data_IF_789448032988
#
_entry.id   IF_789448032988
#
_cell.length_a   1.000
_cell.length_b   1.000
_cell.length_c   1.000
_cell.angle_alpha   90.00
_cell.angle_beta   90.00
_cell.angle_gamma   90.00
#
_symmetry.space_group_name_H-M   'P 1'
#
loop_
_entity.id
_entity.type
_entity.pdbx_description
1 polymer ?
#
# COMPACT_ATOMS: atom_id res chain seq x y z
N UNK A 1 5.85 22.25 10.03
CA UNK A 1 6.33 21.64 8.67
C UNK A 1 7.22 20.40 9.31
N UNK A 2 6.29 19.16 8.51
CA UNK A 2 6.83 17.88 8.17
C UNK A 2 7.88 17.32 7.24
N UNK A 3 8.72 16.78 8.30
CA UNK A 3 9.95 16.57 7.27
C UNK A 3 10.47 15.21 7.51
N UNK A 4 10.55 14.68 6.19
CA UNK A 4 11.05 13.02 6.00
C UNK A 4 12.14 13.24 4.93
N UNK A 5 13.36 12.49 5.69
CA UNK A 5 14.68 12.61 4.99
C UNK A 5 15.08 11.11 4.51
N UNK A 6 13.85 9.89 4.61
CA UNK A 6 14.48 8.65 4.15
C UNK A 6 13.31 8.60 3.29
N UNK A 7 13.78 7.16 2.90
CA UNK A 7 13.39 6.68 1.88
C UNK A 7 12.34 5.02 2.60
N UNK A 8 11.19 4.77 2.83
CA UNK A 8 10.92 3.30 2.64
C UNK A 8 11.46 2.39 2.03
N UNK A 9 12.47 1.39 1.53
CA UNK A 9 13.05 0.40 0.97
C UNK A 9 13.02 -1.01 1.50
N UNK A 10 12.00 -1.84 0.99
CA UNK A 10 12.93 -3.02 1.55
C UNK A 10 12.32 -3.45 3.27
N UNK A 11 11.31 -2.88 3.81
CA UNK A 11 10.75 -2.44 4.50
C UNK A 11 11.75 -1.97 6.00
N UNK A 12 12.26 -0.98 5.38
CA UNK A 12 13.05 -0.10 6.26
C UNK A 12 13.20 0.88 5.71
N UNK A 13 13.31 2.16 6.75
CA UNK A 13 13.99 3.79 6.08
C UNK A 13 15.25 3.61 5.88
N UNK A 14 15.43 4.08 4.82
CA UNK A 14 17.18 4.21 4.23
C UNK A 14 17.37 5.42 3.56
N UNK A 15 18.52 5.87 3.72
CA UNK A 15 18.92 7.56 3.04
C UNK A 15 18.55 7.45 1.48
N UNK A 16 18.24 8.24 1.16
CA UNK A 16 17.88 8.53 -0.40
C UNK A 16 19.83 8.59 -1.18
N UNK A 17 19.84 8.30 -2.71
CA UNK A 17 21.21 7.87 -3.31
C UNK A 17 21.09 9.73 -3.35
N UNK A 18 20.70 10.33 -3.76
CA UNK A 18 20.69 11.80 -4.14
C UNK A 18 20.08 12.74 -2.96
N UNK A 19 20.56 14.06 -2.69
CA UNK A 19 20.20 15.12 -1.75
C UNK A 19 19.19 15.63 -2.62
N UNK A 20 18.53 15.46 -3.35
CA UNK A 20 16.91 16.01 -3.43
C UNK A 20 15.78 16.27 -2.56
N UNK A 21 15.00 16.82 -2.70
CA UNK A 21 13.78 17.22 -1.69
C UNK A 21 12.61 17.68 -2.80
N UNK A 22 11.59 17.41 -2.64
CA UNK A 22 10.20 17.57 -3.28
C UNK A 22 9.81 18.77 -1.97
N UNK A 23 9.42 19.41 -2.03
CA UNK A 23 8.08 20.69 -1.38
C UNK A 23 6.69 20.03 -1.31
N UNK A 24 6.08 19.91 -0.53
CA UNK A 24 5.24 19.88 -0.32
C UNK A 24 4.41 21.05 -0.30
N UNK A 25 3.46 21.76 -1.06
CA UNK A 25 2.87 22.82 -1.04
C UNK A 25 1.63 22.37 -1.01
N UNK A 26 0.86 23.15 -0.08
CA UNK A 26 -0.40 23.49 0.36
C UNK A 26 -1.52 24.11 -0.65
N UNK A 27 -2.11 23.49 -1.37
CA UNK A 27 -3.23 24.49 -2.31
C UNK A 27 -3.72 25.26 -1.09
N UNK A 28 -4.28 24.93 -0.17
CA UNK A 28 -4.94 26.05 0.75
C UNK A 28 -4.16 27.60 1.02
N UNK A 29 -3.35 27.68 1.57
CA UNK A 29 -2.50 28.71 1.79
C UNK A 29 -0.78 29.05 1.18
N UNK A 30 -1.29 27.92 0.26
CA UNK A 30 0.17 27.96 -0.74
C UNK A 30 1.48 28.44 -0.03
N UNK A 31 1.87 27.62 0.87
CA UNK A 31 2.86 27.17 1.63
C UNK A 31 2.93 25.97 2.19
N UNK A 32 4.68 25.85 1.61
CA UNK A 32 5.60 24.22 2.04
C UNK A 32 4.87 24.13 3.45
N UNK A 33 4.65 22.62 3.30
CA UNK A 33 3.54 22.03 4.39
C UNK A 33 4.49 20.95 5.18
N UNK A 34 4.63 20.41 3.56
CA UNK A 34 6.16 19.46 4.04
C UNK A 34 7.58 19.16 3.17
N UNK A 35 8.19 18.55 3.64
CA UNK A 35 9.41 17.95 3.11
C UNK A 35 9.52 16.48 2.45
N UNK A 36 9.68 16.00 1.49
CA UNK A 36 9.88 14.68 1.45
C UNK A 36 11.26 14.65 0.23
N UNK A 37 12.08 12.98 0.49
CA UNK A 37 13.44 12.71 -0.25
C UNK A 37 12.72 12.58 -1.61
N UNK A 38 13.56 13.68 -2.55
CA UNK A 38 13.56 12.93 -4.10
C UNK A 38 14.07 12.12 -3.94
N UNK A 39 13.17 10.80 -4.80
CA UNK A 39 13.75 9.68 -4.90
C UNK A 39 14.19 9.72 -6.41
N UNK A 40 15.62 9.15 -6.70
CA UNK A 40 16.39 9.28 -7.76
C UNK A 40 16.71 7.49 -8.27
N UNK A 41 16.63 7.60 -9.66
CA UNK A 41 16.99 6.12 -10.35
C UNK A 41 17.80 4.84 -9.72
N UNK A 42 18.82 5.67 -8.58
CA UNK A 42 19.58 4.50 -7.57
C UNK A 42 18.72 3.76 -7.04
N UNK A 43 17.93 5.11 -6.43
CA UNK A 43 16.77 4.73 -5.23
C UNK A 43 15.74 4.01 -5.30
N UNK A 44 15.30 3.88 -7.07
CA UNK A 44 14.09 3.12 -7.69
C UNK A 44 14.41 1.36 -8.20
N UNK A 45 16.04 1.44 -8.75
CA UNK A 45 16.62 0.41 -8.70
C UNK A 45 16.84 -0.42 -7.48
N UNK A 46 17.02 -0.15 -6.31
CA UNK A 46 16.88 -0.27 -4.81
C UNK A 46 16.00 -0.66 -4.43
N UNK A 47 15.19 -0.42 -4.60
CA UNK A 47 13.16 -0.79 -4.39
C UNK A 47 12.91 -1.77 -5.36
N UNK A 48 13.08 -1.76 -6.41
CA UNK A 48 12.75 -2.76 -7.83
C UNK A 48 13.38 -4.10 -7.24
N UNK A 49 14.90 -4.19 -6.89
CA UNK A 49 15.84 -5.29 -6.00
C UNK A 49 14.85 -5.91 -4.82
N UNK A 50 14.48 -4.86 -3.74
CA UNK A 50 13.78 -5.38 -2.64
C UNK A 50 12.85 -6.03 -2.72
N UNK A 51 11.73 -5.63 -3.90
CA UNK A 51 10.67 -5.99 -4.29
C UNK A 51 10.47 -7.24 -5.08
N UNK A 52 11.56 -7.60 -5.99
CA UNK A 52 11.92 -8.82 -6.74
C UNK A 52 12.46 -9.72 -5.63
N UNK A 53 13.29 -9.62 -4.69
CA UNK A 53 13.68 -10.33 -3.68
C UNK A 53 12.78 -10.86 -2.82
N UNK A 54 11.73 -10.09 -2.56
CA UNK A 54 10.48 -10.26 -1.38
C UNK A 54 9.54 -11.44 -2.46
N UNK A 55 9.43 -10.89 -3.63
CA UNK A 55 9.04 -12.22 -4.75
C UNK A 55 9.18 -13.13 -4.98
N UNK A 56 10.79 -13.14 -5.36
CA UNK A 56 11.42 -14.89 -5.79
C UNK A 56 11.79 -15.35 -4.56
N UNK A 57 11.96 -14.99 -3.24
CA UNK A 57 12.93 -15.52 -2.12
C UNK A 57 12.45 -15.30 -0.94
N UNK A 58 11.19 -14.51 -0.69
CA UNK A 58 10.79 -14.12 0.45
C UNK A 58 8.85 -15.08 0.86
N UNK A 59 8.41 -15.25 1.66
CA UNK A 59 7.47 -15.55 1.95
C UNK A 59 6.59 -15.49 1.56
N UNK A 60 6.25 -13.81 1.02
CA UNK A 60 4.85 -13.26 0.35
C UNK A 60 4.18 -14.06 -0.85
N UNK A 61 5.10 -14.68 -1.85
CA UNK A 61 4.57 -15.53 -3.07
C UNK A 61 4.42 -16.57 -2.66
N UNK A 62 4.20 -17.42 -1.49
CA UNK A 62 4.20 -18.41 -1.05
C UNK A 62 2.85 -18.58 0.44
N UNK A 63 2.74 -17.29 -0.10
CA UNK A 63 1.81 -17.22 1.49
C UNK A 63 0.26 -17.79 0.85
N UNK A 64 -0.89 -18.32 1.39
CA UNK A 64 -1.85 -18.86 0.67
C UNK A 64 -2.64 -17.47 0.97
N UNK A 65 -3.73 -17.20 -0.13
CA UNK A 65 -4.66 -15.93 -0.07
C UNK A 65 -5.04 -15.78 1.39
N UNK A 66 -5.56 -17.08 2.56
CA UNK A 66 -6.08 -16.39 3.75
C UNK A 66 -4.50 -15.83 4.01
N UNK A 67 -3.32 -16.24 4.08
CA UNK A 67 -2.16 -15.66 4.85
C UNK A 67 -1.53 -14.50 4.74
N UNK A 68 -1.97 -13.61 3.42
CA UNK A 68 -2.13 -12.62 2.61
C UNK A 68 -3.27 -11.78 2.94
N UNK A 69 -4.31 -12.33 3.48
CA UNK A 69 -5.80 -11.52 4.02
C UNK A 69 -5.27 -11.26 5.02
N UNK A 70 -4.36 -11.83 6.62
CA UNK A 70 -4.10 -11.68 7.04
C UNK A 70 -3.32 -10.52 7.57
N UNK A 71 -2.27 -10.38 7.09
CA UNK A 71 -1.51 -8.62 6.68
C UNK A 71 -2.35 -7.63 6.00
N UNK A 72 -3.08 -7.67 5.39
CA UNK A 72 -4.19 -6.72 4.54
C UNK A 72 -5.29 -6.31 6.26
N UNK A 73 -5.87 -7.50 6.88
CA UNK A 73 -6.61 -7.41 7.95
C UNK A 73 -5.70 -6.45 9.52
N UNK A 74 -4.46 -7.02 9.22
CA UNK A 74 -3.10 -6.52 10.21
C UNK A 74 -3.05 -5.17 9.77
N UNK A 75 -2.87 -4.37 8.55
CA UNK A 75 -2.78 -3.06 7.89
C UNK A 75 -4.27 -2.01 8.26
N UNK A 76 -5.12 -2.86 7.97
CA UNK A 76 -6.53 -2.30 8.03
C UNK A 76 -6.60 -1.85 9.70
N UNK A 77 -6.40 -2.46 10.62
CA UNK A 77 -6.49 -2.33 11.91
C UNK A 77 -5.49 -1.23 12.32
N UNK A 78 -3.99 -1.46 11.96
CA UNK A 78 -3.38 0.18 12.04
C UNK A 78 -3.51 0.97 11.15
N UNK A 79 -4.18 1.05 10.26
CA UNK A 79 -4.86 2.37 9.56
C UNK A 79 -5.71 2.82 10.33
N UNK A 80 -6.90 2.33 10.75
CA UNK A 80 -7.86 2.37 11.22
C UNK A 80 -7.93 3.67 12.23
N UNK A 81 -7.21 3.56 13.56
CA UNK A 81 -6.99 4.56 14.23
C UNK A 81 -6.15 5.79 13.68
N UNK A 82 -6.00 5.92 12.55
CA UNK A 82 -4.81 6.83 11.99
C UNK A 82 -5.42 7.78 11.03
N UNK A 83 -7.23 7.27 10.53
CA UNK A 83 -7.76 8.10 9.55
C UNK A 83 -7.99 9.35 9.71
N UNK A 84 -8.22 9.87 11.12
CA UNK A 84 -8.48 11.15 11.33
C UNK A 84 -6.95 11.83 10.76
N UNK A 85 -5.60 11.02 10.92
CA UNK A 85 -4.93 12.04 10.92
C UNK A 85 -4.58 12.08 9.28
N UNK A 86 -4.53 10.88 8.43
CA UNK A 86 -4.41 10.52 6.69
C UNK A 86 -5.74 12.20 6.29
N UNK A 87 -6.87 12.12 6.61
CA UNK A 87 -7.47 12.69 6.38
C UNK A 87 -6.68 14.73 6.10
N UNK A 88 -6.30 14.68 7.58
CA UNK A 88 -5.51 16.02 7.56
C UNK A 88 -4.01 16.55 6.58
N UNK A 89 -3.58 15.40 6.61
CA UNK A 89 -2.87 15.41 5.05
C UNK A 89 -2.99 15.15 4.11
N UNK A 90 -4.37 14.73 3.68
CA UNK A 90 -4.60 14.89 2.42
C UNK A 90 -5.35 16.13 2.07
N UNK A 91 -6.32 16.71 3.15
CA UNK A 91 -6.49 18.00 2.86
C UNK A 91 -5.22 19.13 2.60
N UNK A 92 -4.22 18.62 3.91
CA UNK A 92 -3.50 19.97 3.39
C UNK A 92 -2.34 19.90 1.94
N UNK A 93 -2.34 18.49 1.53
CA UNK A 93 -1.57 18.16 0.63
C UNK A 93 -2.35 18.58 -0.84
N UNK A 94 -3.47 18.51 -1.02
CA UNK A 94 -4.45 18.40 -2.08
C UNK A 94 -5.49 19.24 -2.15
N UNK A 95 -5.87 19.88 -0.60
CA UNK A 95 -6.84 21.07 -0.90
C UNK A 95 -7.97 20.61 -0.83
N UNK A 96 -8.24 19.22 -0.44
CA UNK A 96 -10.39 18.53 -0.55
C UNK A 96 -10.62 18.78 1.11
N UNK A 97 -12.04 19.13 1.55
CA UNK A 97 -12.65 19.38 2.37
C UNK A 97 -12.57 18.28 3.53
N UNK A 98 -12.17 19.06 4.30
CA UNK A 98 -11.76 17.40 5.35
C UNK A 98 -13.25 16.75 5.87
N UNK A 99 -14.10 16.85 5.68
CA UNK A 99 -15.18 15.64 5.51
C UNK A 99 -15.39 15.01 4.33
N UNK A 100 -14.96 15.41 3.48
CA UNK A 100 -14.55 14.45 2.03
C UNK A 100 -13.41 13.80 2.17
N UNK A 101 -12.20 14.50 2.69
CA UNK A 101 -10.91 13.32 3.32
C UNK A 101 -11.19 12.69 4.18
N UNK A 102 -12.07 12.55 5.42
CA UNK A 102 -12.05 11.87 6.08
C UNK A 102 -13.23 10.99 5.80
N UNK A 103 -14.11 10.67 5.34
CA UNK A 103 -15.42 9.65 4.60
C UNK A 103 -14.69 9.07 3.23
N UNK A 104 -14.38 9.96 2.68
CA UNK A 104 -14.20 9.89 0.90
C UNK A 104 -13.06 8.77 0.42
N UNK A 105 -12.21 9.60 1.45
CA UNK A 105 -10.50 9.11 1.30
C UNK A 105 -9.64 8.47 2.46
N UNK A 106 -9.78 9.17 3.27
CA UNK A 106 -9.20 8.10 4.52
C UNK A 106 -9.60 6.86 4.83
N UNK A 107 -10.98 7.12 5.11
CA UNK A 107 -11.81 5.73 5.71
C UNK A 107 -12.55 5.11 4.43
N UNK A 108 -12.11 5.51 2.72
CA UNK A 108 -12.37 4.38 1.97
C UNK A 108 -11.40 3.59 1.30
N UNK A 109 -9.79 4.07 2.01
CA UNK A 109 -9.06 3.29 1.87
C UNK A 109 -9.01 1.95 2.78
N UNK A 110 -9.90 2.38 4.11
CA UNK A 110 -9.74 1.13 5.33
C UNK A 110 -11.19 -0.53 4.05
N UNK A 111 -11.90 0.85 3.57
CA UNK A 111 -13.08 0.09 2.94
C UNK A 111 -12.12 -0.73 1.81
N UNK A 112 -11.62 0.06 1.35
CA UNK A 112 -11.18 -1.02 0.50
C UNK A 112 -10.14 -2.16 0.85
N UNK A 113 -9.06 -2.08 1.38
CA UNK A 113 -8.24 -2.80 2.31
C UNK A 113 -8.98 -4.15 2.60
N UNK A 114 -10.52 -3.89 3.51
CA UNK A 114 -11.27 -5.14 4.20
C UNK A 114 -12.01 -5.65 2.87
N UNK A 115 -12.46 -4.96 1.60
CA UNK A 115 -12.90 -5.48 0.76
C UNK A 115 -12.00 -6.58 0.06
N UNK A 116 -10.57 -6.20 -0.09
CA UNK A 116 -9.45 -7.41 -0.47
C UNK A 116 -9.32 -8.28 0.64
N UNK A 117 -9.21 -7.85 1.56
CA UNK A 117 -9.72 -9.30 2.83
C UNK A 117 -10.50 -10.38 2.50
N UNK A 118 -11.65 -9.44 1.97
CA UNK A 118 -12.97 -10.36 1.99
C UNK A 118 -12.34 -11.56 0.93
N UNK A 119 -12.40 -10.57 -0.26
CA UNK A 119 -11.88 -11.18 -1.56
C UNK A 119 -10.72 -12.35 -1.95
N UNK A 120 -10.12 -12.03 -1.18
CA UNK A 120 -9.14 -13.11 -0.45
C UNK A 120 -9.20 -14.34 -0.06
N UNK A 121 -10.57 -14.21 0.77
CA UNK A 121 -11.44 -15.62 1.59
C UNK A 121 -12.03 -16.38 0.13
N UNK A 122 -12.56 -15.77 -0.42
CA UNK A 122 -13.45 -16.44 -1.24
C UNK A 122 -12.45 -17.20 -2.66
N UNK A 123 -11.21 -16.87 -2.76
CA UNK A 123 -10.27 -17.50 -3.62
C UNK A 123 -9.21 -18.38 -3.15
N UNK A 124 -9.66 -19.58 -2.70
CA UNK A 124 -8.49 -20.45 -1.84
C UNK A 124 -7.02 -21.04 -2.55
N UNK A 125 -7.25 -20.48 -3.98
CA UNK A 125 -6.13 -21.07 -4.33
C UNK A 125 -4.94 -20.16 -4.59
N UNK A 126 -3.63 -19.95 -4.48
CA UNK A 126 -2.50 -19.53 -4.49
C UNK A 126 -2.39 -18.75 -5.84
N UNK A 127 -1.42 -17.95 -6.15
CA UNK A 127 -1.56 -17.39 -7.52
C UNK A 127 -0.94 -18.33 -8.46
N UNK A 128 0.19 -18.81 -7.82
CA UNK A 128 0.88 -20.30 -8.89
C UNK A 128 0.08 -21.03 -9.22
N UNK A 129 -1.37 -21.68 -8.47
CA UNK A 129 -2.14 -22.57 -9.07
C UNK A 129 -2.82 -22.11 -9.69
N UNK A 130 -3.61 -20.97 -9.71
CA UNK A 130 -4.23 -19.77 -11.05
C UNK A 130 -3.91 -19.79 -11.96
N UNK A 131 -2.42 -19.74 -12.21
CA UNK A 131 -1.59 -19.06 -13.44
C UNK A 131 -1.40 -20.77 -14.07
N UNK A 132 -0.93 -21.96 -13.27
CA UNK A 132 -0.83 -22.94 -13.84
C UNK A 132 -2.23 -23.36 -14.14
N UNK A 133 -3.47 -22.99 -14.14
CA UNK A 133 -4.79 -23.70 -14.41
C UNK A 133 -4.53 -23.81 -15.68
N UNK A 134 -4.44 -24.57 -16.91
CA UNK A 134 -4.97 -24.72 -18.66
C UNK A 134 -6.10 -25.59 -18.54
N UNK A 135 -7.02 -26.06 -17.62
CA UNK A 135 -8.28 -27.07 -18.17
C UNK A 135 -9.70 -26.26 -17.02
N UNK A 136 -10.74 -26.35 -17.41
CA UNK A 136 -11.53 -26.00 -16.72
C UNK A 136 -11.62 -27.44 -15.32
N UNK A 137 -11.46 -28.58 -15.11
CA UNK A 137 -11.04 -29.20 -14.12
C UNK A 137 -9.98 -29.04 -13.29
N UNK A 138 -8.96 -27.63 -13.88
CA UNK A 138 -7.60 -27.38 -13.06
C UNK A 138 -7.57 -26.16 -12.44
N UNK A 139 -9.12 -25.72 -12.78
CA UNK A 139 -9.07 -23.96 -12.37
C UNK A 139 -9.56 -24.32 -10.94
N UNK A 140 -9.45 -22.89 -9.98
CA UNK A 140 -9.23 -22.79 -8.96
C UNK A 140 -10.67 -22.91 -7.83
N UNK A 141 -11.23 -23.71 -7.20
CA UNK A 141 -12.49 -24.24 -7.17
C UNK A 141 -13.21 -22.51 -6.35
N UNK A 142 -14.30 -22.31 -6.64
CA UNK A 142 -15.08 -21.04 -6.13
C UNK A 142 -15.91 -21.58 -4.86
N UNK A 143 -15.49 -20.45 -3.76
CA UNK A 143 -16.29 -20.81 -2.02
C UNK A 143 -17.87 -20.59 -3.09
N UNK A 144 -18.12 -20.03 -4.30
CA UNK A 144 -19.52 -19.94 -4.71
C UNK A 144 -20.13 -20.93 -5.58
N UNK A 145 -19.57 -21.87 -5.55
CA UNK A 145 -20.25 -23.70 -5.75
C UNK A 145 -20.23 -24.10 -4.84
N UNK A 146 -20.63 -23.65 -3.41
CA UNK A 146 -21.37 -25.00 -2.54
C UNK A 146 -22.12 -23.59 -1.81
#
# INVERSE_FOLDING_TARGET
MRSYDRLFIGGGWVAPAGAGAIQVMSHHIEQVVARAPEATAADVNRAVAAAREAFDHGEWPQLTPGGRADYLAALAAAYQPRVPEMATVITAEMGSPIGFSQAGQAFAAVMLINAYVEHAGRHPCTWRQALRATSPASRCPSTADT
#
